data_IF_150053352455
#
_entry.id   IF_150053352455
#
_cell.length_a   1.000
_cell.length_b   1.000
_cell.length_c   1.000
_cell.angle_alpha   90.00
_cell.angle_beta   90.00
_cell.angle_gamma   90.00
#
_symmetry.space_group_name_H-M   'P 1'
#
loop_
_entity.id
_entity.type
_entity.pdbx_description
1 polymer ?
#
# COMPACT_ATOMS: atom_id res chain seq x y z
N UNK A 1 9.28 -63.38 47.83
CA UNK A 1 9.07 -63.36 46.65
C UNK A 1 8.39 -61.46 45.59
N UNK A 2 9.78 -61.26 45.01
CA UNK A 2 9.28 -59.47 45.07
C UNK A 2 9.29 -59.49 43.85
N UNK A 3 7.61 -58.96 43.34
CA UNK A 3 7.88 -58.35 41.85
C UNK A 3 7.41 -56.97 41.56
N UNK A 4 8.65 -56.27 41.20
CA UNK A 4 9.48 -54.85 41.14
C UNK A 4 8.26 -54.44 39.72
N UNK A 5 6.66 -54.04 39.31
CA UNK A 5 6.39 -53.36 38.76
C UNK A 5 6.64 -52.12 38.40
N UNK A 6 7.82 -51.94 37.48
CA UNK A 6 8.13 -50.55 36.95
C UNK A 6 7.15 -49.91 36.08
N UNK A 7 6.58 -48.81 36.85
CA UNK A 7 5.93 -47.49 36.09
C UNK A 7 6.71 -46.95 34.74
N UNK A 8 6.23 -47.07 33.43
CA UNK A 8 6.70 -46.13 32.81
C UNK A 8 6.16 -44.63 32.62
N UNK A 9 7.12 -43.85 33.06
CA UNK A 9 6.03 -42.18 32.55
C UNK A 9 6.98 -42.28 31.27
N UNK A 10 5.31 -41.83 30.35
CA UNK A 10 5.75 -41.40 28.94
C UNK A 10 5.72 -39.87 28.79
N UNK A 11 6.40 -39.39 28.56
CA UNK A 11 6.67 -38.07 28.55
C UNK A 11 5.70 -37.57 27.24
N UNK A 12 4.82 -37.08 26.88
CA UNK A 12 4.20 -36.55 25.57
C UNK A 12 4.81 -35.17 25.94
N UNK A 13 5.94 -35.20 24.70
CA UNK A 13 6.35 -33.48 24.00
C UNK A 13 5.11 -33.30 23.13
N UNK A 14 4.67 -32.40 23.80
CA UNK A 14 4.07 -31.35 22.79
C UNK A 14 4.63 -30.27 22.24
N UNK A 15 5.26 -30.53 20.70
CA UNK A 15 5.39 -29.90 19.88
C UNK A 15 5.18 -28.51 19.75
N UNK A 16 5.27 -27.50 20.51
CA UNK A 16 4.60 -26.15 20.22
C UNK A 16 5.23 -26.15 18.82
N UNK A 17 4.51 -25.98 17.24
CA UNK A 17 5.03 -25.16 16.28
C UNK A 17 4.77 -24.04 16.27
N UNK A 18 5.40 -22.39 16.48
CA UNK A 18 5.50 -21.00 16.29
C UNK A 18 5.61 -20.83 14.66
N UNK A 19 4.34 -20.54 14.13
CA UNK A 19 4.21 -20.16 12.98
C UNK A 19 4.71 -18.75 13.55
N UNK A 20 5.40 -18.43 12.48
CA UNK A 20 6.06 -17.42 12.53
C UNK A 20 5.28 -16.44 10.88
N UNK A 21 4.36 -15.59 11.50
CA UNK A 21 3.62 -14.90 10.64
C UNK A 21 4.74 -13.96 10.22
N UNK A 22 5.27 -13.97 8.94
CA UNK A 22 5.77 -12.87 8.04
C UNK A 22 4.97 -11.73 7.83
N UNK A 23 4.66 -10.81 9.22
CA UNK A 23 4.40 -9.65 8.89
C UNK A 23 5.06 -9.14 7.92
N UNK A 24 4.44 -8.95 6.69
CA UNK A 24 5.08 -7.67 5.67
C UNK A 24 5.01 -6.32 6.07
N UNK A 25 5.15 -5.67 6.30
CA UNK A 25 5.72 -4.37 6.82
C UNK A 25 4.93 -3.94 5.50
N UNK A 26 4.08 -3.37 5.44
CA UNK A 26 3.55 -2.32 4.07
C UNK A 26 4.70 -1.58 4.40
N UNK A 27 5.34 -0.83 3.58
CA UNK A 27 7.24 -0.09 3.29
C UNK A 27 5.65 1.18 3.01
N UNK A 28 5.43 1.99 3.90
CA UNK A 28 4.96 3.23 3.40
C UNK A 28 5.87 4.40 2.65
N UNK A 29 5.17 4.75 1.94
CA UNK A 29 5.73 5.82 0.73
C UNK A 29 5.66 5.32 -0.83
N UNK A 30 6.06 5.68 -1.58
CA UNK A 30 5.87 5.32 -2.93
C UNK A 30 6.52 3.61 -3.72
N UNK A 31 5.59 2.51 -3.80
CA UNK A 31 5.90 1.86 -4.28
C UNK A 31 5.56 1.48 -5.56
N UNK A 32 6.46 0.27 -6.70
CA UNK A 32 5.70 -0.01 -7.96
C UNK A 32 4.09 -0.21 -7.59
N UNK A 33 3.18 -0.18 -8.79
CA UNK A 33 1.73 -0.78 -8.46
C UNK A 33 1.94 -2.00 -8.82
N UNK A 34 1.15 -2.98 -7.92
CA UNK A 34 0.73 -4.34 -8.07
C UNK A 34 0.03 -4.86 -7.47
N UNK A 35 -1.33 -5.32 -8.73
CA UNK A 35 -2.55 -5.62 -8.74
C UNK A 35 -2.89 -6.47 -7.28
N UNK A 36 -1.90 -7.21 -6.39
CA UNK A 36 -2.24 -7.57 -5.37
C UNK A 36 -1.75 -7.49 -4.56
N UNK A 37 -0.94 -6.01 -4.16
CA UNK A 37 -0.56 -5.29 -3.18
C UNK A 37 -1.71 -4.02 -2.75
N UNK A 38 -2.19 -3.69 -4.27
CA UNK A 38 -3.04 -2.90 -4.05
C UNK A 38 -4.34 -3.00 -3.39
N UNK A 39 -5.17 -4.41 -3.93
CA UNK A 39 -6.10 -5.03 -3.64
C UNK A 39 -6.25 -5.38 -2.01
N UNK A 40 -4.63 -5.56 -1.62
CA UNK A 40 -4.80 -6.14 -0.45
C UNK A 40 -4.58 -4.65 1.01
N UNK A 41 -4.17 -3.69 0.37
CA UNK A 41 -4.14 -2.33 0.97
C UNK A 41 -5.86 -2.04 1.20
N UNK A 42 -6.38 -2.11 0.27
CA UNK A 42 -7.85 -1.17 0.04
C UNK A 42 -8.70 -2.62 0.78
N UNK A 43 -8.72 -3.49 0.87
CA UNK A 43 -9.09 -5.13 1.68
C UNK A 43 -8.76 -4.86 3.24
N UNK A 44 -7.91 -4.11 3.48
CA UNK A 44 -7.79 -3.51 4.82
C UNK A 44 -7.57 -2.04 5.07
N UNK A 45 -8.21 -1.39 4.37
CA UNK A 45 -9.05 0.00 4.46
C UNK A 45 -7.70 1.37 5.06
N UNK A 46 -6.55 0.76 4.23
CA UNK A 46 -5.43 1.35 4.80
C UNK A 46 -5.36 2.60 3.90
N UNK A 47 -4.45 4.11 4.10
CA UNK A 47 -4.87 4.98 3.35
C UNK A 47 -3.58 4.75 1.80
N UNK A 48 -4.33 5.38 0.80
CA UNK A 48 -3.73 4.56 -0.16
C UNK A 48 -3.90 5.68 -1.25
N UNK A 49 -3.06 5.71 -2.34
CA UNK A 49 -2.63 7.07 -3.32
C UNK A 49 -2.48 6.02 -4.36
N UNK A 50 -3.42 6.52 -5.79
CA UNK A 50 -2.35 5.39 -6.84
C UNK A 50 -2.55 6.72 -7.83
N UNK A 51 -0.79 7.02 -8.30
CA UNK A 51 -0.42 7.58 -8.70
C UNK A 51 0.17 7.48 -10.44
N UNK A 52 -0.87 7.80 -11.47
CA UNK A 52 -0.67 7.54 -12.99
C UNK A 52 0.22 8.51 -13.79
N UNK A 53 1.26 7.88 -13.89
CA UNK A 53 2.17 8.63 -14.34
C UNK A 53 2.72 7.39 -15.50
N UNK A 54 3.93 8.42 -16.53
CA UNK A 54 4.78 8.12 -17.32
C UNK A 54 5.82 8.88 -17.54
N UNK A 55 7.20 7.90 -17.85
CA UNK A 55 8.41 8.72 -18.42
C UNK A 55 8.66 9.97 -19.18
N UNK A 56 7.54 9.72 -20.25
CA UNK A 56 7.62 11.28 -20.85
C UNK A 56 6.75 12.35 -20.61
N UNK A 57 5.94 11.86 -19.06
CA UNK A 57 4.76 13.32 -18.74
C UNK A 57 5.82 14.17 -18.42
N UNK A 58 5.95 15.83 -19.06
CA UNK A 58 6.62 16.68 -17.77
C UNK A 58 5.52 17.27 -16.41
N UNK A 59 4.52 16.92 -16.59
CA UNK A 59 3.58 17.47 -15.74
C UNK A 59 4.17 16.39 -14.10
N UNK A 60 4.09 14.89 -15.10
CA UNK A 60 4.68 14.08 -13.68
C UNK A 60 6.24 14.24 -13.10
N UNK A 61 6.98 14.34 -14.19
CA UNK A 61 8.02 15.05 -13.84
C UNK A 61 7.84 16.58 -12.54
N UNK A 62 7.31 16.68 -12.90
CA UNK A 62 6.84 18.02 -12.04
C UNK A 62 6.45 17.53 -10.57
N UNK A 63 5.55 16.59 -11.01
CA UNK A 63 4.50 16.19 -9.63
C UNK A 63 5.89 15.52 -8.05
N UNK A 64 7.14 14.77 -9.27
CA UNK A 64 7.56 14.09 -8.28
C UNK A 64 8.31 14.48 -7.05
N UNK A 65 9.09 15.90 -7.16
CA UNK A 65 9.56 16.38 -6.02
C UNK A 65 8.77 16.64 -4.91
N UNK A 66 7.75 16.95 -5.46
CA UNK A 66 5.97 17.34 -4.72
C UNK A 66 5.67 16.15 -3.92
N UNK A 67 5.49 14.72 -4.03
CA UNK A 67 5.18 13.88 -3.93
C UNK A 67 6.18 13.38 -2.52
N UNK A 68 7.50 13.27 -3.14
CA UNK A 68 8.45 12.58 -2.26
C UNK A 68 8.79 13.43 -1.12
N UNK A 69 8.24 14.87 -1.07
CA UNK A 69 8.39 15.61 0.31
C UNK A 69 7.18 15.30 1.11
N UNK A 70 6.39 15.58 0.20
CA UNK A 70 5.01 15.40 1.06
C UNK A 70 4.92 13.64 1.80
N UNK A 71 5.16 13.10 0.91
CA UNK A 71 5.44 11.27 1.56
C UNK A 71 6.29 11.50 3.17
N UNK A 72 7.37 12.04 2.77
CA UNK A 72 8.26 12.10 3.83
C UNK A 72 7.84 12.58 5.18
N UNK A 73 6.78 13.39 4.82
CA UNK A 73 6.19 14.26 6.31
C UNK A 73 5.53 13.05 7.51
N UNK A 74 5.77 13.21 8.30
CA UNK A 74 5.53 12.33 9.33
C UNK A 74 3.80 12.24 9.30
N UNK A 75 3.31 12.76 9.61
CA UNK A 75 1.73 12.92 9.37
C UNK A 75 1.07 11.44 8.12
N UNK A 76 2.19 11.94 6.87
CA UNK A 76 1.73 10.62 5.70
C UNK A 76 2.71 9.37 6.28
N UNK A 77 3.16 8.75 6.78
CA UNK A 77 4.63 7.95 7.09
C UNK A 77 3.53 6.40 6.94
N UNK A 78 2.17 6.23 7.28
CA UNK A 78 1.17 5.04 6.76
C UNK A 78 0.50 5.47 5.54
N UNK A 79 0.86 6.44 4.53
CA UNK A 79 0.26 6.25 3.61
C UNK A 79 1.07 5.45 2.43
N UNK A 80 0.19 4.37 1.93
CA UNK A 80 1.14 4.20 0.40
C UNK A 80 0.91 4.65 -0.76
N UNK A 81 1.91 4.76 -1.57
CA UNK A 81 1.33 5.29 -2.59
C UNK A 81 1.76 4.65 -3.83
N UNK A 82 1.10 3.62 -4.46
CA UNK A 82 1.13 3.19 -6.19
C UNK A 82 1.41 3.78 -6.82
N UNK A 83 3.06 3.84 -7.51
CA UNK A 83 3.28 4.05 -8.84
C UNK A 83 2.63 3.28 -9.75
N UNK A 84 1.64 3.86 -10.01
CA UNK A 84 0.75 3.15 -11.78
C UNK A 84 1.72 3.73 -12.90
N UNK A 85 2.21 2.85 -14.09
CA UNK A 85 2.67 2.76 -15.32
C UNK A 85 1.17 3.47 -16.10
N UNK A 86 0.96 4.75 -16.58
CA UNK A 86 -0.32 5.13 -17.51
C UNK A 86 -0.35 4.47 -19.05
N UNK A 87 1.14 4.04 -19.43
CA UNK A 87 0.84 3.00 -20.37
C UNK A 87 0.50 1.60 -20.49
N UNK A 88 0.80 1.36 -19.31
CA UNK A 88 1.26 -0.30 -19.32
C UNK A 88 -0.12 -0.60 -18.43
N UNK A 89 -0.60 -0.37 -17.17
CA UNK A 89 -1.58 -0.41 -16.61
C UNK A 89 -2.87 -0.39 -16.61
N UNK A 90 -3.24 -0.85 -17.99
CA UNK A 90 -4.58 -0.29 -18.77
C UNK A 90 -5.96 -0.82 -17.78
N UNK A 91 -5.09 -2.26 -17.37
CA UNK A 91 -6.72 -2.86 -16.87
C UNK A 91 -7.62 -1.90 -15.26
N UNK A 92 -6.31 -1.28 -14.83
CA UNK A 92 -6.21 0.04 -13.48
C UNK A 92 -7.08 1.24 -13.80
N UNK A 93 -6.16 1.19 -14.94
CA UNK A 93 -6.93 2.80 -15.44
C UNK A 93 -8.70 1.97 -15.73
N UNK A 94 -9.04 1.31 -16.57
CA UNK A 94 -10.51 1.03 -16.42
C UNK A 94 -10.99 0.94 -15.48
N UNK A 95 -10.45 -0.11 -14.14
CA UNK A 95 -10.98 0.19 -12.96
C UNK A 95 -11.37 1.44 -12.47
N UNK A 96 -10.43 2.31 -12.18
CA UNK A 96 -10.68 3.59 -11.51
C UNK A 96 -10.48 4.65 -12.93
N UNK A 97 -10.96 3.98 -13.68
CA UNK A 97 -11.84 5.68 -14.43
C UNK A 97 -10.94 6.57 -14.99
N UNK A 98 -9.46 5.87 -15.11
CA UNK A 98 -8.40 7.54 -15.40
C UNK A 98 -8.34 7.42 -16.58
N UNK A 99 -8.25 8.54 -17.37
CA UNK A 99 -8.17 8.48 -18.73
C UNK A 99 -6.90 9.77 -19.02
N UNK A 100 -6.32 9.92 -18.39
CA UNK A 100 -4.76 10.86 -18.27
C UNK A 100 -4.33 10.55 -17.39
N UNK A 101 -2.59 10.86 -18.07
CA UNK A 101 -1.57 10.70 -16.89
C UNK A 101 -1.76 11.78 -15.95
N UNK A 102 -0.26 12.10 -14.78
CA UNK A 102 -0.81 12.89 -13.91
C UNK A 102 -1.92 12.66 -12.93
N UNK A 103 -2.59 11.71 -12.86
CA UNK A 103 -3.72 11.69 -11.86
C UNK A 103 -3.50 11.06 -10.79
N UNK A 104 -4.12 11.22 -9.82
CA UNK A 104 -3.84 11.14 -8.58
C UNK A 104 -5.39 10.51 -7.88
N UNK A 105 -5.20 9.68 -7.66
CA UNK A 105 -6.62 8.60 -7.34
C UNK A 105 -6.72 8.55 -5.32
N UNK A 106 -6.95 8.66 -4.45
CA UNK A 106 -6.80 8.51 -3.13
C UNK A 106 -8.07 7.96 -2.47
N UNK A 107 -7.54 7.20 -1.71
CA UNK A 107 -8.96 6.25 -0.92
C UNK A 107 -8.88 6.22 0.81
N UNK A 108 -9.52 6.31 1.24
CA UNK A 108 -9.57 5.93 2.97
C UNK A 108 -10.59 5.07 3.32
N UNK A 109 -10.19 4.05 3.78
CA UNK A 109 -11.12 2.87 4.57
C UNK A 109 -11.77 2.14 3.11
N UNK A 110 -11.04 1.53 1.76
CA UNK A 110 -11.56 1.02 0.94
C UNK A 110 -11.81 1.59 0.24
N UNK A 111 -12.61 2.78 -0.13
CA UNK A 111 -13.65 3.63 -0.93
C UNK A 111 -12.54 4.92 -1.43
N UNK A 112 -12.68 5.28 -2.76
CA UNK A 112 -12.28 6.50 -3.15
C UNK A 112 -13.02 7.54 -2.42
N UNK A 113 -11.57 8.45 -2.04
CA UNK A 113 -12.00 10.18 -1.38
C UNK A 113 -11.83 11.08 -2.55
N UNK A 114 -11.28 11.32 -3.06
CA UNK A 114 -11.04 12.38 -4.26
C UNK A 114 -10.02 11.61 -5.04
N UNK A 115 -10.16 12.58 -5.93
CA UNK A 115 -8.71 12.56 -7.03
C UNK A 115 -8.39 14.06 -7.97
N UNK A 116 -7.12 13.84 -8.31
CA UNK A 116 -6.68 15.20 -8.69
C UNK A 116 -6.44 14.73 -10.65
N UNK A 117 -6.34 15.61 -11.81
CA UNK A 117 -5.58 15.68 -12.70
C UNK A 117 -4.80 16.81 -13.67
N UNK A 118 -3.21 16.92 -13.49
CA UNK A 118 -2.40 17.33 -13.70
C UNK A 118 -2.01 18.79 -12.39
N UNK A 119 -2.56 18.35 -11.50
CA UNK A 119 -1.75 19.08 -10.21
C UNK A 119 -0.89 19.56 -9.98
N UNK A 120 0.22 20.24 -9.93
CA UNK A 120 1.49 21.00 -9.69
C UNK A 120 1.53 21.70 -8.51
N UNK A 121 0.30 22.58 -7.51
CA UNK A 121 0.49 23.21 -6.48
C UNK A 121 0.53 22.08 -5.83
N UNK A 122 1.92 22.93 -4.55
CA UNK A 122 1.47 21.13 -3.67
C UNK A 122 0.96 21.88 -2.99
N UNK A 123 0.15 22.60 -1.86
CA UNK A 123 -0.70 23.10 -1.24
C UNK A 123 -2.00 22.26 -1.86
N UNK A 124 -2.50 22.23 -2.70
CA UNK A 124 -3.71 21.27 -3.38
C UNK A 124 -3.17 20.05 -3.46
N UNK A 125 -2.05 19.23 -3.91
CA UNK A 125 -1.94 18.27 -3.45
C UNK A 125 -1.45 17.53 -2.32
N UNK A 126 -1.10 18.39 -1.25
CA UNK A 126 -0.66 17.98 0.04
C UNK A 126 -2.57 18.12 0.48
N UNK A 127 -3.38 18.67 0.25
CA UNK A 127 -5.00 19.13 0.66
C UNK A 127 -5.41 17.48 0.15
N UNK A 128 -4.97 17.15 -1.08
CA UNK A 128 -5.85 16.11 -1.73
C UNK A 128 -4.88 14.55 -0.80
N UNK A 129 -4.09 14.30 -0.76
CA UNK A 129 -3.63 13.41 -0.05
C UNK A 129 -3.45 12.93 1.31
N UNK A 130 -4.36 14.11 2.27
CA UNK A 130 -4.65 14.57 3.56
C UNK A 130 -5.72 13.76 3.70
N UNK A 131 -6.78 13.67 2.18
CA UNK A 131 -8.03 12.77 2.60
C UNK A 131 -7.67 11.33 2.98
N UNK A 132 -6.76 11.07 2.48
CA UNK A 132 -6.57 9.58 2.86
C UNK A 132 -6.50 9.08 4.34
N UNK A 133 -5.69 10.14 4.97
CA UNK A 133 -5.75 10.15 6.78
C UNK A 133 -7.19 10.67 7.37
#
# INVERSE_FOLDING_TARGET
MNTHTRFGRGARSVAVAFALALSLAATAGEVAYSKAAFDSAIAAGKPVIVDFKASWCPTCKAQQPIVDALLAEPKRKAVTLFAADYDTEAALKKQLRVAQQSTFVVFKGGREVGRSTGQTDRAQIAALFDQAL
#
